data_IF_113561605517
#
_entry.id   IF_113561605517
#
_cell.length_a   1.000
_cell.length_b   1.000
_cell.length_c   1.000
_cell.angle_alpha   90.00
_cell.angle_beta   90.00
_cell.angle_gamma   90.00
#
_symmetry.space_group_name_H-M   'P 1'
#
loop_
_entity.id
_entity.type
_entity.pdbx_description
1 polymer ?
#
# COMPACT_ATOMS: atom_id res chain seq x y z
N UNK A 1 7.74 -8.40 2.06
CA UNK A 1 8.11 -8.07 0.14
C UNK A 1 7.02 -7.78 -0.63
N UNK A 2 7.18 -7.49 -1.63
CA UNK A 2 5.99 -6.55 -2.44
C UNK A 2 6.95 -6.26 -4.11
N UNK A 3 5.70 -6.51 -4.37
CA UNK A 3 5.41 -6.27 -6.21
C UNK A 3 5.70 -4.76 -7.13
N UNK A 4 6.59 -4.62 -8.12
CA UNK A 4 6.30 -3.25 -8.38
C UNK A 4 5.64 -3.17 -9.91
N UNK A 5 4.38 -2.38 -9.78
CA UNK A 5 3.15 -2.19 -10.77
C UNK A 5 3.21 -0.67 -10.93
N UNK A 6 2.46 0.21 -12.33
CA UNK A 6 2.66 0.97 -12.30
C UNK A 6 1.00 1.89 -11.59
N UNK A 7 1.29 2.67 -11.33
CA UNK A 7 -0.15 3.34 -10.53
C UNK A 7 -1.01 3.19 -11.02
N UNK A 8 -1.69 2.63 -11.81
CA UNK A 8 -3.01 2.25 -11.99
C UNK A 8 -3.60 1.35 -11.30
N UNK A 9 -5.33 2.13 -11.36
CA UNK A 9 -5.91 0.79 -10.85
C UNK A 9 -6.01 -0.55 -11.04
N UNK A 10 -5.69 -0.53 -12.56
CA UNK A 10 -5.98 -2.01 -13.11
C UNK A 10 -4.67 -3.06 -13.25
N UNK A 11 -3.70 -2.34 -12.75
CA UNK A 11 -2.47 -2.96 -12.42
C UNK A 11 -2.01 -3.34 -11.28
N UNK A 12 -3.07 -2.43 -10.49
CA UNK A 12 -3.09 -2.71 -8.93
C UNK A 12 -3.51 -4.00 -8.65
N UNK A 13 -4.57 -3.89 -9.02
CA UNK A 13 -6.11 -4.97 -8.68
C UNK A 13 -5.11 -5.87 -9.14
N UNK A 14 -4.71 -6.34 -10.44
CA UNK A 14 -4.07 -7.65 -10.94
C UNK A 14 -3.02 -7.89 -9.91
N UNK A 15 -2.04 -7.26 -9.86
CA UNK A 15 -1.10 -7.18 -8.74
C UNK A 15 -1.18 -7.45 -7.82
N UNK A 16 -2.48 -6.95 -6.68
CA UNK A 16 -3.22 -7.48 -5.41
C UNK A 16 -3.53 -8.58 -4.98
N UNK A 17 -4.61 -9.34 -6.71
CA UNK A 17 -4.76 -10.94 -6.64
C UNK A 17 -4.00 -11.50 -7.31
N UNK A 18 -2.73 -11.60 -7.90
CA UNK A 18 -1.19 -12.54 -7.86
C UNK A 18 -0.88 -12.73 -6.64
N UNK A 19 -0.65 -11.37 -6.04
CA UNK A 19 0.29 -11.83 -4.23
C UNK A 19 -1.22 -12.40 -3.74
N UNK A 20 -2.12 -11.96 -3.55
CA UNK A 20 -3.11 -13.03 -2.44
C UNK A 20 -3.44 -14.28 -3.09
N UNK A 21 -2.94 -14.90 -4.28
CA UNK A 21 -3.04 -16.30 -4.40
C UNK A 21 -1.78 -16.70 -5.23
N UNK A 22 -1.12 -16.11 -4.51
CA UNK A 22 0.42 -16.78 -4.33
C UNK A 22 0.11 -18.12 -3.04
N UNK A 23 0.70 -19.29 -2.98
CA UNK A 23 0.31 -19.99 -1.53
C UNK A 23 1.29 -19.47 -0.35
N UNK A 24 -0.34 -19.71 1.14
CA UNK A 24 -0.04 -18.79 1.45
C UNK A 24 0.23 -17.52 2.09
N UNK A 25 -0.01 -16.62 1.11
CA UNK A 25 -0.33 -15.45 1.80
C UNK A 25 -1.59 -14.90 2.33
N UNK A 26 -2.34 -15.16 2.45
CA UNK A 26 -3.75 -14.88 2.71
C UNK A 26 -3.68 -14.69 4.58
N UNK A 27 -4.39 -13.97 4.83
CA UNK A 27 -4.87 -13.68 6.18
C UNK A 27 -3.59 -12.82 6.31
N UNK A 28 -2.47 -12.24 5.80
CA UNK A 28 -1.33 -11.29 6.28
C UNK A 28 -1.60 -10.11 5.91
N UNK A 29 -1.04 -8.79 6.82
CA UNK A 29 -0.91 -7.80 6.36
C UNK A 29 -0.40 -7.53 5.20
N UNK A 30 -1.48 -6.20 4.56
CA UNK A 30 -1.34 -6.18 3.28
C UNK A 30 -1.14 -4.25 2.76
N UNK A 31 -0.08 -4.06 2.42
CA UNK A 31 0.47 -2.47 2.04
C UNK A 31 0.15 -2.21 1.24
N UNK A 32 -0.41 -0.81 0.32
CA UNK A 32 0.29 -0.12 -1.20
C UNK A 32 1.42 0.59 -0.11
N UNK A 33 2.53 1.15 -1.33
CA UNK A 33 3.05 2.12 -1.07
C UNK A 33 3.31 2.84 -2.65
N UNK A 34 3.57 3.69 -2.79
CA UNK A 34 3.71 4.74 -4.04
C UNK A 34 4.58 6.42 -3.43
N UNK A 35 5.28 6.80 -5.01
CA UNK A 35 5.82 7.91 -4.94
C UNK A 35 5.23 8.81 -5.63
N UNK A 36 6.01 9.89 -6.00
CA UNK A 36 5.38 10.76 -7.00
C UNK A 36 5.43 10.48 -8.59
N UNK A 37 6.38 9.37 -8.90
CA UNK A 37 6.90 9.02 -9.96
C UNK A 37 6.15 8.18 -10.78
N UNK A 38 5.19 7.87 -10.10
CA UNK A 38 3.62 6.65 -10.85
C UNK A 38 4.27 5.32 -10.70
N UNK A 39 4.89 5.15 -9.84
CA UNK A 39 5.50 3.80 -9.06
C UNK A 39 4.36 3.34 -8.26
N UNK A 40 3.61 2.38 -7.93
CA UNK A 40 3.24 1.66 -6.83
C UNK A 40 3.84 0.08 -6.39
N UNK A 41 3.79 0.33 -5.31
CA UNK A 41 4.37 -0.95 -4.71
C UNK A 41 3.07 -2.15 -3.41
N UNK A 42 2.65 -3.43 -4.39
CA UNK A 42 2.18 -3.97 -3.82
C UNK A 42 2.75 -4.86 -2.48
N UNK A 43 2.49 -4.52 -1.29
CA UNK A 43 3.27 -5.13 -0.10
C UNK A 43 2.36 -6.30 0.37
N UNK A 44 3.53 -7.15 0.53
CA UNK A 44 2.94 -7.92 2.13
C UNK A 44 4.06 -8.14 2.70
N UNK A 45 3.34 -8.70 3.93
CA UNK A 45 4.42 -8.98 4.86
C UNK A 45 5.15 -10.24 4.83
N UNK A 46 6.29 -10.10 5.51
CA UNK A 46 7.39 -10.88 5.45
C UNK A 46 7.87 -11.95 6.72
N UNK A 47 7.42 -12.92 6.53
CA UNK A 47 7.78 -14.02 7.40
C UNK A 47 8.96 -14.76 7.52
N UNK A 48 9.31 -14.95 8.72
CA UNK A 48 10.85 -15.88 9.08
C UNK A 48 11.13 -16.76 7.70
N UNK A 49 10.21 -17.88 7.93
CA UNK A 49 9.95 -18.76 6.90
C UNK A 49 9.89 -18.58 5.24
N UNK A 50 9.76 -17.17 4.75
CA UNK A 50 9.17 -17.12 3.51
C UNK A 50 10.45 -16.96 2.64
N UNK A 51 10.67 -17.83 1.36
CA UNK A 51 11.30 -17.34 -0.29
C UNK A 51 10.41 -16.44 -0.71
N UNK A 52 10.81 -14.91 -0.68
CA UNK A 52 10.28 -14.05 -1.52
C UNK A 52 10.40 -14.39 -3.51
N UNK A 53 11.60 -14.83 -3.72
CA UNK A 53 12.07 -15.28 -4.96
C UNK A 53 11.11 -16.14 -5.25
N UNK A 54 10.57 -17.34 -4.83
CA UNK A 54 9.71 -18.55 -5.33
C UNK A 54 7.86 -17.63 -5.23
N UNK A 55 7.81 -16.16 -4.87
CA UNK A 55 6.59 -15.58 -4.88
C UNK A 55 6.48 -14.70 -5.91
N UNK A 56 8.02 -14.33 -6.54
CA UNK A 56 8.94 -13.37 -7.46
C UNK A 56 8.49 -12.20 -7.25
N UNK A 57 8.51 -11.71 -5.80
CA UNK A 57 8.45 -10.75 -4.60
C UNK A 57 9.62 -10.00 -4.89
N UNK A 58 10.05 -8.50 -4.31
CA UNK A 58 11.30 -8.44 -3.84
C UNK A 58 11.29 -7.88 -1.98
N UNK A 59 12.13 -8.34 -1.65
CA UNK A 59 12.21 -7.36 -0.16
C UNK A 59 12.55 -6.40 0.01
N UNK A 60 11.91 -5.72 0.78
CA UNK A 60 12.33 -4.45 1.47
C UNK A 60 11.39 -4.17 2.79
N UNK A 61 11.66 -2.55 2.69
CA UNK A 61 10.79 -2.06 4.30
C UNK A 61 10.21 -0.49 4.05
N UNK A 62 9.11 -0.79 4.75
CA UNK A 62 8.49 0.35 5.03
C UNK A 62 8.81 1.15 5.83
N UNK A 63 9.48 2.83 5.52
CA UNK A 63 10.10 3.21 6.70
C UNK A 63 9.38 3.61 7.82
N UNK A 64 9.65 3.73 8.87
CA UNK A 64 8.75 4.27 10.00
C UNK A 64 8.97 5.66 10.23
N UNK A 65 8.47 6.26 11.30
CA UNK A 65 7.90 7.96 11.65
C UNK A 65 7.00 8.17 11.48
N UNK A 66 7.07 9.52 11.48
CA UNK A 66 6.13 10.40 11.81
C UNK A 66 5.17 10.59 10.33
N UNK A 67 3.55 9.89 10.46
CA UNK A 67 2.74 10.06 9.43
C UNK A 67 1.10 10.85 10.16
N UNK A 68 1.16 11.63 8.37
CA UNK A 68 0.01 12.29 9.12
C UNK A 68 -1.61 11.15 8.61
N UNK A 69 -2.31 10.41 9.20
CA UNK A 69 -3.61 9.28 9.02
C UNK A 69 -4.76 9.47 8.69
N UNK A 70 -5.43 9.32 7.69
CA UNK A 70 -6.83 9.13 7.25
C UNK A 70 -7.43 7.68 7.28
N UNK A 71 -8.29 7.51 8.08
CA UNK A 71 -9.01 5.99 7.82
C UNK A 71 -9.98 6.15 7.10
N UNK A 72 -10.09 5.14 6.37
CA UNK A 72 -11.49 4.87 5.29
C UNK A 72 -12.11 3.99 5.57
N UNK A 73 -13.38 4.39 5.63
CA UNK A 73 -14.10 2.69 5.84
C UNK A 73 -15.24 2.66 5.16
N UNK A 74 -15.88 1.59 4.22
CA UNK A 74 -16.73 1.42 3.58
C UNK A 74 -16.64 -0.03 2.91
N UNK A 75 -17.76 -0.24 2.21
CA UNK A 75 -17.50 -1.93 1.21
C UNK A 75 -16.99 -1.66 0.50
N UNK A 76 -16.03 -2.31 0.18
CA UNK A 76 -15.52 -2.37 -1.77
C UNK A 76 -16.10 -2.14 -2.86
N UNK A 77 -16.41 -2.36 -4.22
CA UNK A 77 -14.93 -1.56 -3.94
C UNK A 77 -15.30 0.04 -3.66
N UNK A 78 -16.31 0.58 -3.31
CA UNK A 78 -16.39 1.85 -3.37
C UNK A 78 -15.66 2.78 -2.24
N UNK A 79 -15.03 2.16 -1.06
CA UNK A 79 -14.31 2.52 -0.20
C UNK A 79 -13.13 2.65 -1.29
N UNK A 80 -12.68 2.51 -2.35
CA UNK A 80 -11.04 2.66 -2.82
C UNK A 80 -11.51 3.49 -4.02
N UNK A 81 -12.58 4.14 -4.24
CA UNK A 81 -12.88 5.01 -4.92
C UNK A 81 -12.13 6.75 -4.00
N UNK A 82 -11.97 6.05 -2.59
CA UNK A 82 -12.19 7.61 -1.40
C UNK A 82 -10.65 7.68 -1.67
N UNK A 83 -9.93 6.61 -2.22
CA UNK A 83 -8.22 6.79 -1.41
C UNK A 83 -7.59 7.94 -2.03
N UNK A 84 -7.81 7.72 -3.88
CA UNK A 84 -7.36 9.33 -4.30
C UNK A 84 -7.43 10.59 -4.42
N UNK A 85 -8.45 11.13 -4.15
CA UNK A 85 -9.09 12.53 -3.21
C UNK A 85 -8.64 12.39 -2.07
N UNK A 86 -8.59 11.48 -0.92
CA UNK A 86 -8.20 11.73 0.53
C UNK A 86 -6.67 11.77 0.25
N UNK A 87 -6.15 11.08 -0.27
CA UNK A 87 -4.46 11.19 -0.47
C UNK A 87 -3.93 12.73 -0.82
N UNK A 88 -4.81 13.36 -2.02
CA UNK A 88 -4.83 14.13 -3.02
C UNK A 88 -4.54 15.61 -1.55
N UNK A 89 -5.86 15.67 -0.94
CA UNK A 89 -6.11 16.68 0.31
C UNK A 89 -5.55 16.52 1.31
N UNK A 90 -4.32 15.08 1.72
CA UNK A 90 -3.24 15.18 2.46
C UNK A 90 -1.77 15.64 2.02
N UNK A 91 -2.31 15.44 0.77
CA UNK A 91 -0.93 16.15 0.12
C UNK A 91 -0.51 17.25 0.32
N UNK A 92 -1.41 18.18 0.30
CA UNK A 92 -1.31 19.48 0.54
C UNK A 92 -0.87 19.99 1.84
N UNK A 93 -0.74 18.91 2.83
CA UNK A 93 -0.07 19.80 4.03
C UNK A 93 1.33 20.32 3.99
N UNK A 94 1.58 21.15 4.31
CA UNK A 94 3.01 21.73 4.50
C UNK A 94 4.37 20.86 5.11
N UNK A 95 3.69 20.11 6.03
CA UNK A 95 4.86 19.65 6.33
C UNK A 95 5.15 18.10 6.19
N UNK A 96 4.39 17.52 4.93
CA UNK A 96 4.71 16.44 3.65
C UNK A 96 6.18 16.25 3.85
N UNK A 97 6.63 15.03 3.70
CA UNK A 97 8.02 14.48 3.23
C UNK A 97 8.11 13.72 2.19
N UNK A 98 8.72 14.25 1.43
CA UNK A 98 8.34 13.60 -0.14
C UNK A 98 9.45 12.82 -0.24
N UNK A 99 10.26 12.42 0.67
CA UNK A 99 11.46 11.36 0.53
C UNK A 99 11.01 10.28 1.06
N UNK A 100 9.94 10.57 1.62
CA UNK A 100 8.78 8.77 2.04
C UNK A 100 7.69 8.63 1.49
N UNK A 101 7.85 6.71 1.04
CA UNK A 101 6.72 6.69 -0.07
C UNK A 101 5.47 7.14 1.48
N UNK A 102 4.36 7.77 0.36
CA UNK A 102 2.89 7.55 1.03
C UNK A 102 2.77 5.75 1.15
N UNK A 103 1.85 5.67 2.24
CA UNK A 103 1.73 4.35 2.57
C UNK A 103 -0.34 3.92 2.64
N UNK A 104 -0.89 2.97 2.28
CA UNK A 104 -2.32 2.43 2.29
C UNK A 104 -1.68 1.41 2.83
N UNK A 105 -2.80 0.90 4.37
CA UNK A 105 -2.39 0.31 5.38
C UNK A 105 -4.24 -0.97 5.03
N UNK A 106 -3.99 -1.57 4.53
CA UNK A 106 -5.28 -2.26 4.43
C UNK A 106 -5.66 -3.38 5.54
N UNK A 107 -5.99 -2.80 6.59
CA UNK A 107 -6.15 -3.37 7.81
C UNK A 107 -7.28 -4.17 7.83
N UNK A 108 -8.46 -4.06 6.68
CA UNK A 108 -9.58 -5.35 7.01
C UNK A 108 -10.23 -4.46 5.86
N UNK A 109 -11.14 -5.56 4.90
CA UNK A 109 -11.83 -5.18 4.03
C UNK A 109 -12.57 -3.62 3.66
N UNK A 110 -13.34 -3.70 4.72
CA UNK A 110 -13.76 -2.30 4.57
C UNK A 110 -13.35 -1.22 5.46
N UNK A 111 -11.39 -1.41 5.86
CA UNK A 111 -11.31 -0.68 6.24
C UNK A 111 -9.45 0.03 6.08
N UNK A 112 -9.19 0.94 5.90
CA UNK A 112 -7.80 1.77 5.01
C UNK A 112 -7.49 2.47 5.68
N UNK A 113 -6.13 2.43 6.08
CA UNK A 113 -5.29 3.47 6.26
C UNK A 113 -5.03 4.04 5.79
N UNK A 114 -5.11 5.09 5.41
CA UNK A 114 -4.37 6.07 4.31
C UNK A 114 -3.04 7.12 5.34
N UNK A 115 -1.77 6.48 5.08
CA UNK A 115 -0.41 7.40 5.73
C UNK A 115 0.21 7.90 4.82
N UNK A 116 -0.07 9.66 5.52
CA UNK A 116 1.25 10.62 4.84
C UNK A 116 2.40 10.50 5.22
N UNK A 117 3.30 10.85 4.92
CA UNK A 117 4.32 10.93 5.54
C UNK A 117 4.97 12.43 6.11
N UNK A 118 5.18 12.58 7.57
CA UNK A 118 5.25 14.36 7.53
C UNK A 118 6.77 14.57 8.35
N UNK A 119 7.01 15.29 8.47
CA UNK A 119 8.46 15.86 9.01
C UNK A 119 8.11 15.89 10.46
#
# INVERSE_FOLDING_TARGET
>A
MFKRVADEIDAIRQAMQEVEDAGGLRGRKYYGAFDDNGEYRVCVELREDDDPSAFGLEVGSLAGGRYARERLTGEPPEVYDLIGPTFKLLSSRPDRDPLRLGIEFYRRRDTIDLLLPIA
#
